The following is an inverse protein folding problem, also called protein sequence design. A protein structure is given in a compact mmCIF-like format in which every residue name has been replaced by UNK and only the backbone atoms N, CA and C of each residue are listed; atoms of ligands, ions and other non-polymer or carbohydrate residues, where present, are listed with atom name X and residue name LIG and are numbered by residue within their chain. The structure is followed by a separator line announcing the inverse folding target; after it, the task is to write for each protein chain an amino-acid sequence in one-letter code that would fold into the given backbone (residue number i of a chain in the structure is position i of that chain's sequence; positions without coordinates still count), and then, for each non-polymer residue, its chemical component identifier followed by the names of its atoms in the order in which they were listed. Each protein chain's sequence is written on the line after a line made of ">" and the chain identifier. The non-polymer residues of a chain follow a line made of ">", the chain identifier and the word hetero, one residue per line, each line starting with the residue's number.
data_IF_100819630325
#
_entry.id   IF_100819630325
#
_cell.length_a   1.000
_cell.length_b   1.000
_cell.length_c   1.000
_cell.angle_alpha   90.00
_cell.angle_beta   90.00
_cell.angle_gamma   90.00
#
_symmetry.space_group_name_H-M   'P 1'
#
loop_
_entity.id
_entity.type
_entity.pdbx_description
1 polymer ?
#
# COMPACT_ATOMS: atom_id res chain seq x y z
N UNK A 1 47.65 -27.96 -21.58
CA UNK A 1 47.31 -26.35 -21.86
C UNK A 1 45.64 -26.41 -22.44
N UNK A 2 45.37 -25.43 -20.77
CA UNK A 2 44.02 -24.61 -21.69
C UNK A 2 42.85 -25.50 -21.30
N UNK A 3 42.14 -25.96 -20.34
CA UNK A 3 41.10 -26.63 -20.08
C UNK A 3 40.02 -25.54 -19.76
N UNK A 4 39.62 -24.47 -20.85
CA UNK A 4 38.47 -23.37 -20.46
C UNK A 4 37.39 -23.66 -20.11
N UNK A 5 37.10 -23.85 -18.37
CA UNK A 5 35.44 -24.20 -18.16
C UNK A 5 34.73 -22.50 -18.23
N UNK A 6 34.35 -22.86 -19.55
CA UNK A 6 33.07 -21.88 -19.56
C UNK A 6 31.91 -21.67 -18.30
N UNK A 7 32.16 -20.72 -18.15
CA UNK A 7 30.69 -20.48 -16.74
C UNK A 7 29.88 -20.03 -17.84
N UNK A 8 28.64 -20.46 -18.62
CA UNK A 8 27.60 -20.28 -18.71
C UNK A 8 27.08 -19.76 -17.81
N UNK A 9 26.32 -18.43 -17.91
CA UNK A 9 25.32 -18.14 -16.77
C UNK A 9 24.09 -18.43 -17.46
N UNK A 10 23.83 -19.53 -16.82
CA UNK A 10 22.37 -20.21 -16.95
C UNK A 10 21.67 -19.21 -16.03
N UNK A 11 20.19 -18.71 -17.30
CA UNK A 11 19.30 -18.05 -16.64
C UNK A 11 18.30 -19.04 -15.89
N UNK A 12 17.82 -18.80 -15.42
CA UNK A 12 16.80 -19.35 -13.82
C UNK A 12 15.90 -20.54 -14.83
N UNK A 13 15.76 -21.63 -14.39
CA UNK A 13 14.49 -22.69 -14.87
C UNK A 13 12.82 -21.70 -15.21
N UNK A 14 12.87 -22.09 -16.12
CA UNK A 14 11.25 -21.68 -16.42
C UNK A 14 9.79 -21.27 -15.21
N UNK A 15 10.57 -22.87 -14.73
CA UNK A 15 8.99 -23.01 -13.58
C UNK A 15 9.63 -22.91 -12.33
N UNK A 16 10.87 -21.93 -11.90
CA UNK A 16 11.87 -21.00 -11.13
C UNK A 16 10.93 -19.99 -10.90
N UNK A 17 10.98 -19.22 -12.61
CA UNK A 17 10.41 -17.85 -12.39
C UNK A 17 8.92 -18.09 -12.27
N UNK A 18 8.16 -19.07 -12.68
CA UNK A 18 6.66 -18.99 -12.69
C UNK A 18 6.49 -18.94 -11.15
N UNK A 19 7.46 -19.24 -10.57
CA UNK A 19 6.62 -19.68 -9.13
C UNK A 19 7.00 -18.49 -8.07
N UNK A 20 8.41 -17.72 -8.62
CA UNK A 20 8.76 -16.31 -7.91
C UNK A 20 7.47 -15.18 -8.22
N UNK A 21 7.40 -15.42 -9.30
CA UNK A 21 6.05 -14.57 -10.10
C UNK A 21 4.83 -14.95 -8.99
N UNK A 22 4.13 -15.93 -9.08
CA UNK A 22 2.94 -16.32 -8.29
C UNK A 22 3.28 -16.12 -6.50
N UNK A 23 4.61 -16.09 -6.14
CA UNK A 23 4.65 -15.82 -4.35
C UNK A 23 4.79 -14.19 -4.92
N UNK A 24 4.93 -13.53 -5.66
CA UNK A 24 5.06 -12.20 -5.77
C UNK A 24 3.82 -11.59 -5.86
N UNK A 25 2.65 -12.26 -6.70
CA UNK A 25 1.22 -11.66 -6.65
C UNK A 25 0.57 -12.12 -5.53
N UNK A 26 1.05 -13.30 -4.71
CA UNK A 26 0.58 -13.74 -3.42
C UNK A 26 0.55 -12.80 -2.46
N UNK A 27 2.14 -12.31 -2.48
CA UNK A 27 2.67 -11.35 -1.56
C UNK A 27 1.97 -9.86 -1.45
N UNK A 28 1.71 -9.48 -2.66
CA UNK A 28 1.17 -8.03 -3.41
C UNK A 28 -0.30 -8.39 -2.58
N UNK A 29 -0.63 -9.48 -2.80
CA UNK A 29 -2.16 -9.43 -2.74
C UNK A 29 -2.22 -9.69 -1.27
N UNK A 30 -1.65 -10.30 -0.37
CA UNK A 30 -1.65 -10.41 1.06
C UNK A 30 -1.39 -9.10 1.92
N UNK A 31 -0.26 -8.48 0.80
CA UNK A 31 0.09 -7.05 1.48
C UNK A 31 -1.02 -6.07 1.21
N UNK A 32 -2.00 -6.35 0.11
CA UNK A 32 -3.65 -5.57 -0.08
C UNK A 32 -4.49 -6.02 0.94
N UNK A 33 -4.06 -7.16 1.39
CA UNK A 33 -5.25 -7.49 2.92
C UNK A 33 -4.71 -7.01 4.14
N UNK A 34 -3.51 -6.83 4.01
CA UNK A 34 -3.30 -6.04 5.62
C UNK A 34 -4.09 -5.17 5.91
N UNK A 35 -4.86 -5.26 6.97
CA UNK A 35 -5.72 -4.40 7.57
C UNK A 35 -4.67 -2.69 8.01
N UNK A 36 -4.90 -1.68 7.36
CA UNK A 36 -4.08 -1.11 8.26
C UNK A 36 -4.17 -0.41 10.00
N UNK A 37 -2.94 0.51 10.56
CA UNK A 37 -3.03 0.58 11.78
C UNK A 37 -4.48 1.47 12.14
N UNK A 38 -4.54 1.00 12.94
CA UNK A 38 -6.60 1.57 13.35
C UNK A 38 -6.30 3.25 14.08
N UNK A 39 -5.20 3.77 14.54
CA UNK A 39 -5.29 5.04 14.89
C UNK A 39 -4.01 5.67 14.54
N UNK A 40 -3.63 6.71 13.30
CA UNK A 40 -2.59 6.57 12.92
C UNK A 40 -2.55 8.37 12.29
N UNK A 41 -1.82 9.47 12.56
CA UNK A 41 -1.75 10.44 12.45
C UNK A 41 -1.27 10.56 10.73
N UNK A 42 -1.96 11.00 10.05
CA UNK A 42 -2.01 11.57 8.45
C UNK A 42 -2.21 12.43 8.28
N UNK A 43 -1.08 12.79 6.73
CA UNK A 43 -1.98 14.04 5.63
C UNK A 43 -3.18 13.49 4.97
N UNK A 44 -4.00 14.15 4.86
CA UNK A 44 -5.22 14.19 3.68
C UNK A 44 -5.23 15.25 2.75
N UNK A 45 -5.17 14.69 1.43
CA UNK A 45 -5.00 15.12 0.05
C UNK A 45 -6.53 15.22 -0.28
N UNK A 46 -8.16 15.03 -0.18
CA UNK A 46 -9.08 14.89 -0.48
C UNK A 46 -9.99 16.31 -1.23
N UNK A 47 -8.95 17.37 -0.71
CA UNK A 47 -9.55 18.42 -1.06
C UNK A 47 -8.91 19.19 -2.09
N UNK A 48 -7.84 19.07 -2.30
CA UNK A 48 -6.78 19.53 -3.13
C UNK A 48 -5.72 20.36 -2.73
N UNK A 49 -5.84 20.82 -1.19
CA UNK A 49 -5.01 21.01 -0.24
C UNK A 49 -4.63 20.07 0.93
N UNK A 50 -3.70 19.50 0.96
CA UNK A 50 -3.38 18.79 2.29
C UNK A 50 -3.49 19.27 3.46
N UNK A 51 -3.66 18.44 4.76
CA UNK A 51 -4.66 18.50 5.95
C UNK A 51 -4.02 17.59 6.74
N UNK A 52 -3.51 18.18 8.09
CA UNK A 52 -3.28 16.95 9.05
C UNK A 52 -4.64 16.48 9.35
N UNK A 53 -4.37 15.07 9.66
CA UNK A 53 -5.55 14.07 10.40
C UNK A 53 -5.40 13.29 11.20
N UNK A 54 -6.65 12.37 11.78
CA UNK A 54 -6.49 11.34 12.38
C UNK A 54 -7.21 10.61 12.00
N UNK A 55 -6.61 8.87 11.79
CA UNK A 55 -7.46 8.06 11.38
C UNK A 55 -8.36 7.97 12.49
N UNK A 56 -9.66 6.96 12.51
CA UNK A 56 -10.39 6.83 13.59
C UNK A 56 -10.76 5.09 13.74
N UNK A 57 -10.74 4.85 12.01
CA UNK A 57 -11.21 3.40 12.14
C UNK A 57 -11.02 3.03 10.75
N UNK A 58 -10.66 1.65 10.48
CA UNK A 58 -10.46 1.29 8.85
C UNK A 58 -11.79 0.22 8.85
N UNK A 59 -12.30 0.08 7.13
CA UNK A 59 -13.45 -0.66 7.08
C UNK A 59 -12.61 -1.23 5.61
N UNK A 60 -13.56 -2.51 4.88
CA UNK A 60 -13.00 -2.72 3.73
C UNK A 60 -14.45 -2.52 2.81
N UNK A 61 -14.04 -2.17 1.66
CA UNK A 61 -15.36 -1.80 0.66
C UNK A 61 -14.63 -2.20 -0.85
N UNK A 62 -15.35 -3.26 -1.02
CA UNK A 62 -14.85 -3.98 -2.30
C UNK A 62 -12.88 -4.68 -1.95
N UNK A 63 -12.85 -4.44 -3.01
CA UNK A 63 -11.01 -4.89 -2.92
C UNK A 63 -9.96 -3.68 -2.41
N UNK A 64 -10.96 -2.61 -2.04
CA UNK A 64 -10.08 -1.38 -1.11
C UNK A 64 -10.49 -1.34 0.30
N UNK A 65 -9.17 -0.42 1.03
CA UNK A 65 -9.64 0.30 2.08
C UNK A 65 -10.40 1.42 2.21
N UNK A 66 -11.28 1.67 2.73
CA UNK A 66 -11.47 3.01 3.33
C UNK A 66 -11.41 3.16 4.99
N UNK A 67 -10.77 4.24 4.85
CA UNK A 67 -10.46 5.12 6.32
C UNK A 67 -11.67 6.11 6.77
N UNK A 68 -12.10 6.32 8.00
CA UNK A 68 -12.71 7.46 8.54
C UNK A 68 -11.70 7.91 9.25
N UNK A 69 -11.51 9.22 8.65
CA UNK A 69 -10.45 10.23 9.04
C UNK A 69 -11.08 11.83 9.50
N UNK A 70 -10.52 12.24 10.55
CA UNK A 70 -11.13 13.54 11.06
C UNK A 70 -10.09 14.27 10.86
N UNK A 71 -10.30 15.52 10.08
CA UNK A 71 -9.49 16.92 9.91
C UNK A 71 -10.18 18.19 9.91
N UNK A 72 -8.68 19.34 9.97
CA UNK A 72 -9.97 20.58 9.98
C UNK A 72 -8.95 21.00 8.71
N UNK A 73 -10.37 21.88 7.87
CA UNK A 73 -10.08 22.76 6.84
C UNK A 73 -9.40 24.08 7.13
N UNK A 74 -8.65 24.44 6.32
CA UNK A 74 -8.32 25.82 6.06
C UNK A 74 -8.80 26.44 6.58
N UNK A 75 -10.36 26.84 6.88
CA UNK A 75 -11.66 27.72 7.10
C UNK A 75 -11.69 27.35 9.01
N UNK A 76 -10.94 26.26 9.20
CA UNK A 76 -11.62 26.07 10.92
C UNK A 76 -12.39 25.07 10.70
N UNK A 77 -13.19 24.73 9.68
CA UNK A 77 -13.95 23.40 9.71
C UNK A 77 -13.61 22.31 10.74
N UNK A 78 -14.43 21.28 11.06
CA UNK A 78 -14.12 20.59 11.72
C UNK A 78 -14.69 19.42 10.78
N UNK A 79 -14.24 18.75 9.87
CA UNK A 79 -14.36 17.33 8.99
C UNK A 79 -14.31 15.98 9.64
N UNK A 80 -15.32 15.16 9.15
CA UNK A 80 -15.48 13.48 9.75
C UNK A 80 -16.09 12.93 8.33
N UNK A 81 -15.39 12.52 7.61
CA UNK A 81 -15.82 11.39 6.72
C UNK A 81 -15.22 10.12 6.41
N UNK A 82 -15.51 9.32 5.44
CA UNK A 82 -14.82 8.50 5.40
C UNK A 82 -14.30 8.65 3.47
N UNK A 83 -12.94 8.42 3.84
CA UNK A 83 -12.17 8.22 2.48
C UNK A 83 -11.09 7.19 1.94
N UNK A 84 -10.94 7.24 0.73
CA UNK A 84 -9.98 6.09 -0.08
C UNK A 84 -8.78 5.95 0.97
N UNK A 85 -8.05 4.82 1.43
CA UNK A 85 -6.77 4.70 1.67
C UNK A 85 -5.45 5.28 0.59
N UNK A 86 -5.92 5.47 -0.77
CA UNK A 86 -4.80 6.17 -1.03
C UNK A 86 -5.45 8.00 -1.43
N UNK A 87 -5.97 8.35 -0.41
CA UNK A 87 -6.13 9.72 -0.08
C UNK A 87 -5.66 10.36 1.42
N UNK A 88 -5.00 9.47 1.77
CA UNK A 88 -4.44 9.64 2.85
C UNK A 88 -2.70 8.85 2.84
N UNK A 89 -2.09 9.77 3.77
CA UNK A 89 -0.50 9.46 3.73
C UNK A 89 -0.27 9.56 5.64
N UNK A 90 -0.04 8.03 6.03
CA UNK A 90 0.40 8.05 7.40
C UNK A 90 1.43 8.51 7.57
N UNK A 91 1.57 9.03 8.69
CA UNK A 91 3.01 9.52 9.48
C UNK A 91 3.71 8.61 10.38
#
# INVERSE_FOLDING_TARGET
>A
MAGGSNRASTGLPAWLVAANESTRLAAEEALAQRRPQRRVHCWVHATGADHPGLVLEWRREGAGWMARVVWTTGGGDLVCTWLDAEQIEPV
#
